data_IF_596774780055
#
_entry.id   IF_596774780055
#
_cell.length_a   1.000
_cell.length_b   1.000
_cell.length_c   1.000
_cell.angle_alpha   90.00
_cell.angle_beta   90.00
_cell.angle_gamma   90.00
#
_symmetry.space_group_name_H-M   'P 1'
#
loop_
_entity.id
_entity.type
_entity.pdbx_description
1 polymer ?
#
# COMPACT_ATOMS: atom_id res chain seq x y z
N UNK A 1 53.46 -4.16 15.43
CA UNK A 1 52.76 -3.95 14.78
C UNK A 1 51.03 -3.98 14.69
N UNK A 2 50.41 -3.47 14.75
CA UNK A 2 49.23 -3.07 15.09
C UNK A 2 47.93 -1.60 14.17
N UNK A 3 49.07 -1.31 12.97
CA UNK A 3 48.29 -0.06 12.31
C UNK A 3 47.70 -0.46 11.24
N UNK A 4 47.56 -1.47 10.69
CA UNK A 4 47.24 -1.83 9.38
C UNK A 4 45.38 -2.85 9.40
N UNK A 5 44.76 -3.19 10.92
CA UNK A 5 43.44 -3.53 10.57
C UNK A 5 42.98 -1.87 10.81
N UNK A 6 42.85 -1.25 11.05
CA UNK A 6 41.87 0.28 10.95
C UNK A 6 41.53 1.38 9.46
N UNK A 7 41.80 0.87 8.67
CA UNK A 7 41.96 0.57 7.75
C UNK A 7 41.14 0.51 6.70
N UNK A 8 40.59 -0.77 7.28
CA UNK A 8 39.81 -1.98 6.47
C UNK A 8 38.26 -1.65 7.02
N UNK A 9 38.32 -1.75 8.72
CA UNK A 9 37.10 -1.38 9.33
C UNK A 9 36.18 0.26 9.00
N UNK A 10 37.01 1.06 8.39
CA UNK A 10 36.32 2.42 7.91
C UNK A 10 35.76 2.08 6.89
N UNK A 11 36.32 1.22 5.59
CA UNK A 11 35.56 0.92 4.52
C UNK A 11 34.62 0.10 4.28
N UNK A 12 34.28 -1.01 5.38
CA UNK A 12 33.27 -1.60 5.61
C UNK A 12 32.11 -0.87 6.21
N UNK A 13 31.98 0.04 6.95
CA UNK A 13 31.16 1.05 7.86
C UNK A 13 30.70 1.90 7.19
N UNK A 14 31.61 2.41 5.96
CA UNK A 14 30.59 2.74 4.89
C UNK A 14 30.01 2.31 3.78
N UNK A 15 30.02 1.14 3.56
CA UNK A 15 29.19 0.57 2.77
C UNK A 15 28.19 -0.26 3.24
N UNK A 16 28.38 -0.79 4.57
CA UNK A 16 26.67 -0.67 5.44
C UNK A 16 26.52 0.06 5.72
N UNK A 17 26.62 1.29 5.75
CA UNK A 17 25.92 2.63 5.69
C UNK A 17 25.24 3.11 4.46
N UNK A 18 25.45 2.33 3.68
CA UNK A 18 24.61 2.75 2.01
C UNK A 18 23.90 2.19 1.76
N UNK A 19 24.47 0.40 1.98
CA UNK A 19 22.86 -0.24 2.47
C UNK A 19 21.66 -0.06 2.82
N UNK A 20 22.38 0.11 3.75
CA UNK A 20 20.87 0.73 5.05
C UNK A 20 20.27 2.00 4.58
N UNK A 21 21.10 2.97 4.03
CA UNK A 21 20.20 4.11 3.51
C UNK A 21 19.50 3.07 2.27
N UNK A 22 19.75 2.67 1.38
CA UNK A 22 19.37 2.07 0.20
C UNK A 22 18.21 1.11 0.45
N UNK A 23 18.36 0.37 1.69
CA UNK A 23 16.86 -0.32 1.87
C UNK A 23 15.87 0.73 2.72
N UNK A 24 16.29 1.81 3.45
CA UNK A 24 15.46 2.45 3.93
C UNK A 24 14.46 3.50 2.76
N UNK A 25 15.42 3.83 1.98
CA UNK A 25 14.78 4.64 0.38
C UNK A 25 13.93 3.96 0.04
N UNK A 26 14.24 2.47 -0.25
CA UNK A 26 13.07 1.21 -0.92
C UNK A 26 12.04 1.13 -0.28
N UNK A 27 11.93 1.26 0.67
CA UNK A 27 10.84 1.17 2.18
C UNK A 27 9.97 2.44 2.12
N UNK A 28 10.43 3.78 1.96
CA UNK A 28 9.77 4.49 1.71
C UNK A 28 9.29 4.82 0.76
N UNK A 29 9.88 4.35 -0.68
CA UNK A 29 9.59 4.52 -2.21
C UNK A 29 8.17 4.00 -2.37
N UNK A 30 7.93 2.90 -1.18
CA UNK A 30 7.45 1.37 -1.40
C UNK A 30 5.67 1.99 -0.47
N UNK A 31 5.62 2.99 0.33
CA UNK A 31 5.18 3.50 1.03
C UNK A 31 4.46 4.54 0.95
N UNK A 32 5.28 5.26 -0.25
CA UNK A 32 4.71 6.62 -0.78
C UNK A 32 3.49 5.88 -2.09
N UNK A 33 4.39 5.06 -2.90
CA UNK A 33 3.59 4.28 -3.89
C UNK A 33 2.15 4.01 -3.46
N UNK A 34 1.80 2.85 -2.13
CA UNK A 34 0.93 2.50 -1.53
C UNK A 34 -0.01 3.57 -0.94
N UNK A 35 0.57 4.50 -0.65
CA UNK A 35 -0.26 5.71 -0.07
C UNK A 35 -1.05 6.16 -1.17
N UNK A 36 -0.43 6.70 -2.59
CA UNK A 36 -0.82 7.26 -3.68
C UNK A 36 -1.77 6.60 -4.46
N UNK A 37 -1.59 4.95 -4.40
CA UNK A 37 -3.06 3.91 -4.90
C UNK A 37 -3.79 4.07 -4.15
N UNK A 38 -3.34 4.28 -2.70
CA UNK A 38 -5.10 4.38 -1.45
C UNK A 38 -5.74 6.01 -1.37
N UNK A 39 -4.95 7.21 -2.17
CA UNK A 39 -5.31 8.04 -2.10
C UNK A 39 -6.30 8.78 -3.47
N UNK A 40 -5.98 7.82 -4.67
CA UNK A 40 -6.19 7.88 -6.20
C UNK A 40 -7.56 6.75 -5.91
N UNK A 41 -7.71 5.66 -5.33
CA UNK A 41 -8.26 4.67 -5.49
C UNK A 41 -10.07 5.27 -4.53
N UNK A 42 -9.64 5.71 -3.70
CA UNK A 42 -10.71 6.27 -2.76
C UNK A 42 -10.99 7.98 -3.23
N UNK A 43 -10.42 8.31 -3.81
CA UNK A 43 -10.55 9.62 -4.76
C UNK A 43 -11.60 9.12 -5.91
N UNK A 44 -11.13 8.05 -6.78
CA UNK A 44 -12.73 7.58 -7.11
C UNK A 44 -13.75 7.03 -7.40
N UNK A 45 -13.46 6.39 -5.79
CA UNK A 45 -14.79 6.15 -5.14
C UNK A 45 -15.56 6.89 -4.33
N UNK A 46 -14.85 7.83 -3.74
CA UNK A 46 -15.95 9.01 -3.65
C UNK A 46 -16.60 9.96 -4.74
N UNK A 47 -15.66 9.80 -5.67
CA UNK A 47 -16.24 10.81 -6.49
C UNK A 47 -17.45 9.95 -7.64
N UNK A 48 -17.20 8.91 -7.99
CA UNK A 48 -18.00 8.14 -8.70
C UNK A 48 -18.97 6.72 -7.94
N UNK A 49 -18.27 6.84 -7.13
CA UNK A 49 -19.20 5.11 -5.87
C UNK A 49 -19.19 5.27 -4.91
N UNK A 50 -19.58 6.13 -4.47
CA UNK A 50 -19.77 6.86 -2.29
C UNK A 50 -20.01 5.88 -1.93
N UNK A 51 -21.46 5.00 -2.31
CA UNK A 51 -21.85 4.01 -1.53
C UNK A 51 -21.29 2.87 -1.27
N UNK A 52 -20.15 2.81 -2.17
CA UNK A 52 -19.27 1.43 -1.85
C UNK A 52 -18.21 1.32 -0.94
N UNK A 53 -18.31 2.72 -0.19
CA UNK A 53 -17.25 2.33 0.95
C UNK A 53 -17.89 2.45 2.03
N UNK A 54 -19.18 2.23 2.11
CA UNK A 54 -20.37 1.90 3.17
C UNK A 54 -20.68 0.35 3.19
N UNK A 55 -20.01 0.04 2.03
CA UNK A 55 -20.15 -1.41 1.94
C UNK A 55 -18.63 -2.27 1.96
N UNK A 56 -18.64 -3.46 2.66
CA UNK A 56 -17.40 -4.39 2.89
C UNK A 56 -17.53 -4.54 0.65
N UNK A 57 -15.91 -5.07 0.60
CA UNK A 57 -15.44 -4.95 -0.95
C UNK A 57 -15.75 -6.64 -1.32
N UNK A 58 -16.19 -7.20 -0.41
CA UNK A 58 -16.56 -8.74 -0.92
C UNK A 58 -18.52 -8.68 -1.21
N UNK A 59 -19.46 -7.37 -0.98
CA UNK A 59 -20.32 -6.88 -1.34
C UNK A 59 -20.43 -6.34 -3.08
N UNK A 60 -19.65 -5.78 -3.36
CA UNK A 60 -19.80 -5.08 -4.24
C UNK A 60 -20.10 -5.57 -5.42
N UNK A 61 -20.07 -6.98 -5.69
CA UNK A 61 -20.88 -7.54 -6.49
C UNK A 61 -22.14 -7.24 -6.82
N UNK A 62 -22.77 -6.89 -7.35
CA UNK A 62 -24.28 -6.24 -8.06
C UNK A 62 -24.48 -5.50 -6.39
N UNK A 63 -23.86 -4.45 -6.51
CA UNK A 63 -24.17 -3.23 -5.67
C UNK A 63 -24.83 -2.05 -6.55
N UNK A 64 -25.86 -1.55 -6.31
CA UNK A 64 -26.82 -1.25 -7.37
C UNK A 64 -25.75 0.40 -8.03
N UNK A 65 -25.15 1.18 -7.08
CA UNK A 65 -24.10 1.92 -6.83
C UNK A 65 -22.70 1.92 -8.60
N UNK A 66 -22.56 0.72 -8.05
CA UNK A 66 -21.36 0.46 -9.25
C UNK A 66 -21.86 0.08 -10.49
N UNK A 67 -22.41 0.99 -10.94
CA UNK A 67 -22.78 1.11 -12.36
C UNK A 67 -23.33 0.03 -13.52
N UNK A 68 -22.30 -0.34 -15.02
CA UNK A 68 -21.95 -1.19 -15.94
C UNK A 68 -20.11 -1.17 -15.18
N UNK A 69 -19.52 -0.80 -14.58
CA UNK A 69 -18.34 -1.01 -14.15
C UNK A 69 -18.53 -2.21 -13.23
N UNK A 70 -17.03 -3.38 -13.88
CA UNK A 70 -17.15 -4.69 -12.70
C UNK A 70 -16.30 -4.50 -11.87
N UNK A 71 -16.47 -5.14 -10.32
CA UNK A 71 -16.16 -4.58 -9.57
C UNK A 71 -14.64 -4.79 -9.43
N UNK A 72 -14.09 -5.68 -10.32
CA UNK A 72 -12.52 -5.93 -10.62
C UNK A 72 -11.67 -4.72 -10.89
N UNK A 73 -12.16 -3.80 -11.94
CA UNK A 73 -11.81 -2.71 -11.95
C UNK A 73 -11.61 -1.51 -11.56
N UNK A 74 -12.18 -1.63 -10.12
CA UNK A 74 -11.86 -0.71 -9.12
C UNK A 74 -10.94 -1.59 -8.14
N UNK A 75 -10.71 -2.91 -7.99
CA UNK A 75 -10.34 -3.19 -7.22
C UNK A 75 -8.71 -3.62 -7.94
N UNK A 76 -8.46 -3.41 -8.90
CA UNK A 76 -6.97 -3.37 -9.39
C UNK A 76 -6.96 -1.86 -10.18
N UNK A 77 -5.60 -1.54 -9.72
CA UNK A 77 -5.21 0.01 -10.59
C UNK A 77 -3.66 0.24 -10.72
N UNK A 78 -3.65 1.06 -11.61
CA UNK A 78 -2.38 1.50 -12.10
C UNK A 78 -1.88 2.81 -11.05
N UNK A 79 -0.35 3.11 -10.52
CA UNK A 79 -0.16 4.20 -10.00
C UNK A 79 1.61 4.80 -10.70
N UNK A 80 1.61 4.84 -12.23
CA UNK A 80 3.03 5.27 -12.61
C UNK A 80 3.16 4.06 -13.40
N UNK A 81 4.60 3.34 -13.65
CA UNK A 81 4.88 1.74 -13.90
C UNK A 81 4.47 0.97 -12.86
N UNK A 82 3.86 0.99 -11.66
CA UNK A 82 3.15 0.16 -10.23
C UNK A 82 1.97 -0.20 -10.73
N UNK A 83 1.44 -1.77 -10.81
CA UNK A 83 0.20 -2.00 -10.43
C UNK A 83 -0.01 -2.31 -9.30
N UNK A 84 -1.20 -1.90 -8.84
CA UNK A 84 -1.81 -2.13 -6.99
C UNK A 84 -3.66 -2.70 -6.83
N UNK A 85 -3.43 -3.42 -5.97
CA UNK A 85 -4.70 -4.40 -5.78
C UNK A 85 -5.44 -3.89 -4.62
N UNK A 86 -6.36 -3.62 -4.39
CA UNK A 86 -7.28 -4.08 -2.95
C UNK A 86 -7.41 -5.43 -2.84
N UNK A 87 -7.02 -5.56 -1.77
CA UNK A 87 -7.20 -6.83 -0.60
C UNK A 87 -8.30 -7.01 -0.33
N UNK A 88 -8.76 -5.61 0.15
CA UNK A 88 -10.24 -5.82 0.91
C UNK A 88 -10.07 -4.35 1.16
N UNK A 89 -11.89 -3.72 1.10
CA UNK A 89 -11.82 -2.82 1.74
C UNK A 89 -13.19 -3.54 2.99
N UNK A 90 -13.27 -2.41 4.00
CA UNK A 90 -14.48 -2.88 5.12
C UNK A 90 -14.75 -1.49 6.12
N UNK A 91 -15.77 -0.96 6.05
CA UNK A 91 -16.49 -0.45 6.55
C UNK A 91 -16.08 -0.27 7.91
N UNK A 92 -16.24 0.92 8.88
CA UNK A 92 -16.06 1.22 9.86
C UNK A 92 -16.56 2.45 10.42
N UNK A 93 -16.82 2.61 11.88
CA UNK A 93 -17.78 3.70 12.58
C UNK A 93 -17.45 5.18 12.06
N UNK A 94 -16.38 4.70 11.77
CA UNK A 94 -15.33 6.35 11.52
C UNK A 94 -15.09 6.60 9.87
N UNK A 95 -15.39 6.00 8.83
CA UNK A 95 -15.39 5.62 7.81
C UNK A 95 -15.33 4.17 7.05
N UNK A 96 -13.71 4.05 6.82
CA UNK A 96 -13.50 2.71 5.92
C UNK A 96 -12.28 2.76 6.11
N UNK A 97 -11.55 1.08 6.56
CA UNK A 97 -10.31 0.41 6.42
C UNK A 97 -10.24 -0.24 4.75
N UNK A 98 -9.09 -0.08 4.57
CA UNK A 98 -8.27 -0.26 3.03
C UNK A 98 -6.80 -1.15 3.74
N UNK A 99 -7.71 -1.94 2.50
CA UNK A 99 -5.86 -3.31 2.51
C UNK A 99 -5.54 -3.19 1.22
N UNK A 100 -4.14 -2.49 0.33
CA UNK A 100 -4.16 -2.58 -0.68
C UNK A 100 -2.55 -3.55 -0.59
N UNK A 101 -2.09 -3.76 -1.50
CA UNK A 101 -0.84 -4.73 -1.76
C UNK A 101 -0.50 -4.23 -3.11
N UNK A 102 0.68 -4.10 -3.55
CA UNK A 102 1.71 -4.14 -4.84
C UNK A 102 1.75 -5.31 -5.78
N UNK A 103 0.96 -5.12 -6.97
CA UNK A 103 0.64 -6.72 -7.68
C UNK A 103 1.99 -7.77 -7.93
N UNK A 104 2.92 -7.04 -7.54
CA UNK A 104 4.35 -7.54 -8.01
C UNK A 104 4.76 -8.39 -6.98
N UNK A 105 3.89 -9.17 -6.09
CA UNK A 105 4.17 -9.91 -4.50
C UNK A 105 4.94 -9.17 -3.61
N UNK A 106 4.49 -7.54 -3.64
CA UNK A 106 5.28 -6.46 -3.43
C UNK A 106 4.72 -6.20 -1.54
N UNK A 107 4.67 -5.42 -0.81
CA UNK A 107 4.12 -4.97 0.64
C UNK A 107 2.75 -4.64 0.51
N UNK A 108 2.20 -5.00 1.83
CA UNK A 108 0.85 -4.45 1.60
C UNK A 108 0.76 -3.43 2.83
N UNK A 109 -0.09 -2.65 2.54
CA UNK A 109 -0.25 -1.37 3.61
C UNK A 109 -1.98 -1.74 4.24
N UNK A 110 -2.02 -1.23 5.34
CA UNK A 110 -3.46 -1.31 5.75
C UNK A 110 -3.74 0.37 6.38
N UNK A 111 -4.72 0.88 5.30
CA UNK A 111 -5.01 2.79 5.82
C UNK A 111 -6.40 2.54 5.98
N UNK A 112 -6.84 3.61 7.08
CA UNK A 112 -7.94 4.29 7.65
C UNK A 112 -8.15 5.37 6.58
N UNK A 113 -9.49 5.16 6.34
CA UNK A 113 -10.35 6.44 5.73
C UNK A 113 -11.36 6.74 7.02
N UNK A 114 -11.17 8.05 7.65
CA UNK A 114 -11.71 8.84 8.62
C UNK A 114 -12.14 10.43 8.27
N UNK A 115 -12.77 10.26 8.83
CA UNK A 115 -13.77 11.52 7.83
C UNK A 115 -13.17 12.45 6.45
N UNK A 116 -12.94 11.20 5.80
CA UNK A 116 -12.87 11.98 4.19
C UNK A 116 -11.01 12.11 4.63
N UNK A 117 -9.97 12.01 5.62
CA UNK A 117 -8.88 11.68 5.40
C UNK A 117 -8.55 10.74 5.40
N UNK A 118 -7.05 10.30 5.05
CA UNK A 118 -6.69 8.75 4.71
C UNK A 118 -5.64 8.61 5.77
N UNK A 119 -5.46 7.91 6.43
CA UNK A 119 -4.60 7.52 7.22
C UNK A 119 -3.78 6.33 7.16
N UNK A 120 -2.51 6.40 6.88
CA UNK A 120 -1.44 4.87 7.23
C UNK A 120 -1.75 4.37 8.43
N UNK A 121 -2.01 3.02 8.66
CA UNK A 121 -2.04 2.08 10.06
C UNK A 121 -0.89 1.38 9.44
N UNK A 122 -0.03 0.90 8.97
CA UNK A 122 1.01 0.75 8.80
C UNK A 122 1.42 -0.43 7.30
N UNK A 123 2.72 -0.41 6.90
CA UNK A 123 3.42 -1.66 6.13
C UNK A 123 2.94 -3.02 6.76
N UNK A 124 2.60 -4.27 5.96
CA UNK A 124 2.31 -5.65 6.71
C UNK A 124 3.56 -5.75 5.69
N UNK A 125 4.87 -6.27 5.79
CA UNK A 125 5.62 -7.28 4.77
C UNK A 125 4.04 -8.53 4.03
N UNK A 126 4.32 -8.84 2.57
CA UNK A 126 3.78 -9.77 2.38
C UNK A 126 3.73 -11.08 3.51
N UNK A 127 2.96 -11.34 4.25
CA UNK A 127 2.74 -12.90 4.61
C UNK A 127 2.82 -13.75 3.75
N UNK A 128 3.53 -14.40 3.20
CA UNK A 128 3.10 -15.67 2.35
C UNK A 128 2.00 -16.81 3.07
N UNK A 129 0.56 -16.48 2.25
CA UNK A 129 -0.44 -17.25 2.28
C UNK A 129 0.49 -18.65 2.97
N UNK A 130 0.24 -19.36 4.14
CA UNK A 130 0.19 -20.69 4.10
C UNK A 130 -0.51 -21.31 3.50
N UNK A 131 0.40 -22.27 2.36
CA UNK A 131 -0.15 -23.46 2.00
C UNK A 131 -1.21 -24.15 2.54
#
# INVERSE_FOLDING_TARGET
MLLMVGSLSLQTASLEARRHLQLQLQLRQQQDLLSSAAQQLVGRLKLHHSCLLELPSSQWDGAPCLAAEAPEDLQQGQIGSHSFRLLSLAPTPAGAELRLALSSGGPTAAFALVNGALRELGLRSAQPGAA
#
